data_IF_998098581763
#
_entry.id   IF_998098581763
#
_cell.length_a   1.000
_cell.length_b   1.000
_cell.length_c   1.000
_cell.angle_alpha   90.00
_cell.angle_beta   90.00
_cell.angle_gamma   90.00
#
_symmetry.space_group_name_H-M   'P 1'
#
loop_
_entity.id
_entity.type
_entity.pdbx_description
1 polymer ?
#
# COMPACT_ATOMS: atom_id res chain seq x y z
N UNK A 1 27.44 -33.05 46.31
CA UNK A 1 26.78 -32.02 46.22
C UNK A 1 27.19 -31.53 45.01
N UNK A 2 26.15 -31.31 44.18
CA UNK A 2 26.79 -30.80 42.82
C UNK A 2 25.78 -29.87 42.49
N UNK A 3 26.69 -28.75 42.00
CA UNK A 3 26.13 -27.24 41.69
C UNK A 3 25.71 -27.21 40.23
N UNK A 4 24.45 -27.29 40.16
CA UNK A 4 24.06 -27.24 38.70
C UNK A 4 23.79 -25.83 38.28
N UNK A 5 24.53 -25.31 37.14
CA UNK A 5 24.50 -23.98 36.73
C UNK A 5 23.37 -23.89 35.50
N UNK A 6 22.61 -22.98 35.86
CA UNK A 6 21.58 -22.72 34.79
C UNK A 6 21.93 -21.57 34.07
N UNK A 7 22.12 -21.85 32.80
CA UNK A 7 23.05 -21.20 31.97
C UNK A 7 21.67 -20.33 31.24
N UNK A 8 21.19 -19.28 31.32
CA UNK A 8 19.99 -18.86 30.78
C UNK A 8 20.75 -17.98 29.54
N UNK A 9 20.03 -18.71 28.42
CA UNK A 9 20.69 -18.33 27.04
C UNK A 9 19.61 -17.92 26.71
N UNK A 10 20.01 -16.06 26.97
CA UNK A 10 19.55 -15.21 26.11
C UNK A 10 19.34 -15.27 24.89
N UNK A 11 18.05 -15.94 24.06
CA UNK A 11 17.26 -15.60 23.22
C UNK A 11 17.96 -13.93 22.62
N UNK A 12 19.09 -13.59 21.75
CA UNK A 12 18.83 -12.23 21.17
C UNK A 12 17.94 -12.44 19.77
N UNK A 13 16.91 -11.47 20.09
CA UNK A 13 15.65 -11.51 18.91
C UNK A 13 16.68 -10.22 18.27
N UNK A 14 17.16 -10.89 16.60
CA UNK A 14 17.73 -9.96 15.90
C UNK A 14 16.34 -9.59 15.38
N UNK A 15 16.36 -8.48 15.52
CA UNK A 15 15.44 -7.22 14.52
C UNK A 15 15.61 -7.94 12.94
N UNK A 16 14.78 -7.99 12.52
CA UNK A 16 15.17 -8.32 10.97
C UNK A 16 15.21 -6.30 10.73
N UNK A 17 16.56 -6.59 9.55
CA UNK A 17 16.59 -5.20 8.77
C UNK A 17 15.67 -4.47 8.51
N UNK A 18 15.33 -3.26 8.89
CA UNK A 18 13.95 -2.71 8.17
C UNK A 18 14.74 -2.46 6.98
N UNK A 19 13.16 -1.82 6.01
CA UNK A 19 14.25 -1.34 4.52
C UNK A 19 15.09 -0.36 5.12
N UNK A 20 16.15 -0.34 4.25
CA UNK A 20 17.12 0.79 4.80
C UNK A 20 16.89 2.11 3.80
N UNK A 21 16.99 3.09 4.22
CA UNK A 21 16.82 4.53 3.82
C UNK A 21 17.06 4.45 2.48
N UNK A 22 15.94 5.14 1.52
CA UNK A 22 16.09 5.02 0.30
C UNK A 22 16.21 6.64 -0.09
N UNK A 23 17.35 6.21 -1.20
CA UNK A 23 18.29 7.44 -1.66
C UNK A 23 16.88 9.11 -2.58
N UNK A 24 17.35 9.80 -2.36
CA UNK A 24 16.53 10.38 -2.58
C UNK A 24 15.76 10.66 -4.11
N UNK A 25 16.63 10.29 -4.90
CA UNK A 25 16.61 9.63 -6.49
C UNK A 25 15.53 8.94 -6.84
N UNK A 26 15.83 7.46 -5.78
CA UNK A 26 14.43 6.64 -5.61
C UNK A 26 13.56 6.44 -5.55
N UNK A 27 13.02 7.48 -4.38
CA UNK A 27 12.34 7.79 -3.64
C UNK A 27 11.22 9.09 -4.62
N UNK A 28 12.25 9.84 -5.69
CA UNK A 28 11.30 10.64 -7.01
C UNK A 28 10.77 9.76 -7.79
N UNK A 29 11.97 8.23 -7.88
CA UNK A 29 11.58 7.98 -9.32
C UNK A 29 9.86 6.61 -8.99
N UNK A 30 10.05 6.14 -7.45
CA UNK A 30 8.56 5.47 -6.74
C UNK A 30 7.36 6.70 -7.11
N UNK A 31 7.65 7.56 -6.57
CA UNK A 31 6.39 8.34 -6.44
C UNK A 31 6.24 8.96 -8.03
N UNK A 32 6.98 8.87 -8.67
CA UNK A 32 6.26 8.72 -9.87
C UNK A 32 5.69 8.00 -10.55
N UNK A 33 6.42 6.57 -10.60
CA UNK A 33 5.53 5.27 -10.98
C UNK A 33 3.84 5.11 -10.73
N UNK A 34 3.91 5.56 -9.05
CA UNK A 34 2.61 5.79 -7.96
C UNK A 34 2.27 6.42 -8.70
N UNK A 35 2.69 7.82 -9.11
CA UNK A 35 1.32 8.86 -9.20
C UNK A 35 0.79 8.11 -11.01
N UNK A 36 1.88 7.68 -11.87
CA UNK A 36 1.77 6.98 -13.43
C UNK A 36 0.54 5.80 -12.76
N UNK A 37 0.76 5.05 -11.75
CA UNK A 37 -0.39 3.56 -11.74
C UNK A 37 -1.67 4.57 -11.40
N UNK A 38 -1.98 5.39 -9.96
CA UNK A 38 -3.13 5.73 -9.74
C UNK A 38 -3.59 6.99 -10.03
N UNK A 39 -2.83 7.60 -10.50
CA UNK A 39 -3.57 8.75 -10.88
C UNK A 39 -3.22 9.40 -12.81
N UNK A 40 -2.35 7.84 -13.28
CA UNK A 40 -2.35 7.95 -14.95
C UNK A 40 -1.36 9.32 -15.07
N UNK A 41 -0.40 10.23 -14.21
CA UNK A 41 0.59 11.27 -14.30
C UNK A 41 0.03 12.56 -14.09
N UNK A 42 -1.18 12.57 -13.89
CA UNK A 42 -2.11 13.96 -14.50
C UNK A 42 -2.54 14.08 -12.64
N UNK A 43 -2.42 15.72 -13.02
CA UNK A 43 -3.48 16.43 -11.61
C UNK A 43 -4.65 16.35 -11.14
N UNK A 44 -5.59 15.96 -12.55
CA UNK A 44 -7.34 15.63 -12.41
C UNK A 44 -7.26 14.25 -12.00
N UNK A 45 -6.04 13.44 -12.00
CA UNK A 45 -6.15 12.05 -11.56
C UNK A 45 -5.69 12.33 -10.43
N UNK A 46 -5.57 12.90 -9.52
CA UNK A 46 -5.10 13.20 -8.07
C UNK A 46 -6.57 13.08 -6.79
N UNK A 47 -7.32 13.36 -7.92
CA UNK A 47 -8.77 13.34 -6.70
C UNK A 47 -9.84 12.14 -8.24
N UNK A 48 -10.00 11.14 -7.33
CA UNK A 48 -11.40 10.53 -7.91
C UNK A 48 -12.25 9.84 -7.08
N UNK A 49 -13.16 9.63 -7.36
CA UNK A 49 -14.82 8.68 -6.86
C UNK A 49 -14.81 7.33 -7.79
N UNK A 50 -14.48 6.46 -8.01
CA UNK A 50 -15.00 5.82 -8.82
C UNK A 50 -16.31 5.50 -8.59
N UNK A 51 -17.08 5.00 -10.13
CA UNK A 51 -18.37 4.47 -9.98
C UNK A 51 -17.87 3.53 -8.67
N UNK A 52 -19.51 2.96 -8.41
CA UNK A 52 -19.52 1.70 -7.32
C UNK A 52 -18.35 1.99 -5.97
N UNK A 53 -18.13 2.95 -5.37
CA UNK A 53 -17.59 2.95 -4.32
C UNK A 53 -18.36 4.24 -4.06
N UNK A 54 -18.60 4.09 -2.63
CA UNK A 54 -19.37 5.62 -1.29
C UNK A 54 -18.29 6.11 -0.83
N UNK A 55 -16.69 6.30 -1.39
CA UNK A 55 -15.69 7.25 -0.63
C UNK A 55 -14.65 7.94 -2.41
N UNK A 56 -14.45 9.12 -2.35
CA UNK A 56 -13.37 9.18 -2.96
C UNK A 56 -12.10 8.68 -2.42
N UNK A 57 -11.14 8.73 -3.63
CA UNK A 57 -9.30 8.69 -3.28
C UNK A 57 -8.99 9.72 -3.97
N UNK A 58 -7.58 10.33 -2.62
CA UNK A 58 -6.74 11.88 -3.42
C UNK A 58 -5.41 10.93 -3.08
N UNK A 59 -4.71 12.14 -3.70
CA UNK A 59 -3.18 11.98 -3.86
C UNK A 59 -2.83 10.53 -4.92
N UNK A 60 -1.49 10.98 -5.15
CA UNK A 60 -0.68 10.21 -5.68
C UNK A 60 -0.85 8.50 -4.88
N UNK A 61 -1.01 8.57 -3.58
CA UNK A 61 -1.82 7.20 -2.62
C UNK A 61 -2.74 6.52 -2.73
N UNK A 62 -3.83 7.61 -3.55
CA UNK A 62 -4.79 7.17 -3.56
C UNK A 62 -5.82 6.87 -2.46
N UNK A 63 -5.62 8.15 -0.98
CA UNK A 63 -5.73 8.09 0.03
C UNK A 63 -7.18 7.60 0.28
N UNK A 64 -7.27 7.44 1.01
CA UNK A 64 -9.17 6.90 0.97
C UNK A 64 -9.82 7.50 2.22
N UNK A 65 -10.92 8.18 2.18
CA UNK A 65 -11.20 9.00 2.63
C UNK A 65 -13.08 9.42 2.48
N UNK A 66 -13.48 8.60 3.92
CA UNK A 66 -14.47 8.56 3.91
C UNK A 66 -15.87 9.41 4.26
N UNK A 67 -17.11 10.25 3.70
CA UNK A 67 -18.27 10.76 4.20
C UNK A 67 -18.51 10.70 5.02
N UNK A 68 -18.86 11.60 5.93
CA UNK A 68 -19.72 11.82 7.26
C UNK A 68 -20.85 10.54 7.54
N UNK A 69 -20.49 9.95 8.67
CA UNK A 69 -21.97 8.63 8.50
C UNK A 69 -21.97 7.69 8.12
N UNK A 70 -20.61 7.42 6.68
CA UNK A 70 -19.77 6.16 5.99
C UNK A 70 -18.74 5.53 7.20
N UNK A 71 -18.84 4.05 7.08
CA UNK A 71 -17.54 3.54 7.53
C UNK A 71 -17.88 2.30 6.79
N UNK A 72 -16.99 2.13 6.00
CA UNK A 72 -16.59 1.34 5.01
C UNK A 72 -15.86 0.19 5.53
N UNK A 73 -15.49 -1.08 4.62
CA UNK A 73 -14.78 -2.42 5.03
C UNK A 73 -13.35 -1.95 4.90
N UNK A 74 -12.80 -1.13 4.48
CA UNK A 74 -11.63 -0.28 4.48
C UNK A 74 -11.01 0.64 5.37
N UNK A 75 -9.41 0.54 5.39
CA UNK A 75 -9.47 1.05 6.39
C UNK A 75 -8.69 2.83 5.69
N UNK A 76 -9.49 3.98 6.47
CA UNK A 76 -9.19 5.23 5.92
C UNK A 76 -7.68 5.57 5.89
N UNK A 77 -7.21 5.96 5.00
CA UNK A 77 -5.55 6.67 4.84
C UNK A 77 -5.59 7.74 4.53
N UNK A 78 -6.59 8.89 4.13
CA UNK A 78 -6.35 10.10 4.04
C UNK A 78 -6.09 10.84 5.36
N UNK A 79 -6.49 10.65 6.30
CA UNK A 79 -6.56 11.20 7.91
C UNK A 79 -5.20 11.07 8.35
N UNK A 80 -4.87 9.67 8.05
CA UNK A 80 -2.97 9.32 8.42
C UNK A 80 -2.36 10.52 7.46
N UNK A 81 -2.46 10.27 5.90
CA UNK A 81 -1.72 10.95 5.33
C UNK A 81 -1.53 12.57 6.15
N UNK A 82 -2.67 13.36 6.00
CA UNK A 82 -2.55 14.84 6.65
C UNK A 82 -1.87 15.02 8.36
N UNK A 83 -2.28 13.80 8.74
CA UNK A 83 -1.56 14.16 10.31
C UNK A 83 -0.06 13.65 10.49
N UNK A 84 0.50 13.02 9.28
CA UNK A 84 2.05 12.58 8.91
C UNK A 84 2.01 14.31 8.11
N UNK A 85 1.88 14.91 7.30
CA UNK A 85 2.14 15.95 6.62
C UNK A 85 2.30 16.89 7.64
N UNK A 86 1.06 17.22 8.71
CA UNK A 86 1.15 18.51 9.66
C UNK A 86 2.67 18.13 10.53
N UNK A 87 2.81 16.93 10.72
CA UNK A 87 4.16 16.38 11.50
C UNK A 87 5.45 17.41 10.90
N UNK A 88 5.15 16.18 9.92
CA UNK A 88 6.28 17.32 8.91
C UNK A 88 6.75 18.87 8.71
N UNK A 89 5.51 19.49 9.20
CA UNK A 89 5.63 20.44 8.57
C UNK A 89 4.78 21.23 8.01
N UNK A 90 4.19 20.61 6.83
CA UNK A 90 3.23 21.31 6.04
C UNK A 90 2.37 21.93 6.47
N UNK A 91 1.65 22.50 5.66
CA UNK A 91 0.19 23.39 6.21
C UNK A 91 -0.86 23.05 5.02
N UNK A 92 -1.43 21.34 5.21
CA UNK A 92 -2.61 21.36 4.38
C UNK A 92 -3.56 22.36 4.28
N UNK A 93 -4.11 22.33 3.13
CA UNK A 93 -5.71 23.31 2.98
C UNK A 93 -6.63 23.04 4.04
N UNK A 94 -7.50 23.79 4.70
CA UNK A 94 -8.46 24.02 5.10
C UNK A 94 -9.84 22.64 4.98
N UNK A 95 -9.69 22.42 3.41
CA UNK A 95 -10.28 21.40 3.25
C UNK A 95 -10.00 20.10 4.04
N UNK A 96 -8.38 19.75 3.42
CA UNK A 96 -7.58 18.54 3.97
C UNK A 96 -7.91 18.14 5.41
N UNK A 97 -8.19 18.89 6.16
CA UNK A 97 -8.16 19.51 7.77
C UNK A 97 -9.15 18.73 8.45
N UNK A 98 -10.52 18.44 7.57
CA UNK A 98 -11.75 17.84 7.94
C UNK A 98 -12.12 16.77 8.02
N UNK A 99 -12.32 16.45 9.29
CA UNK A 99 -12.44 14.92 9.77
C UNK A 99 -12.57 14.09 9.00
N UNK A 100 -14.12 14.02 8.28
CA UNK A 100 -14.88 13.39 7.24
C UNK A 100 -14.69 13.95 5.80
N UNK A 101 -14.79 13.38 5.01
CA UNK A 101 -14.77 13.87 3.33
C UNK A 101 -16.28 15.31 3.25
N UNK A 102 -15.65 15.97 2.79
CA UNK A 102 -17.05 17.18 2.92
C UNK A 102 -17.78 16.90 1.16
N UNK A 103 -17.49 15.94 0.49
CA UNK A 103 -18.46 15.45 -0.32
C UNK A 103 -19.32 14.25 0.28
N UNK A 104 -20.70 14.37 0.27
CA UNK A 104 -21.64 13.54 0.32
C UNK A 104 -21.90 12.01 -0.45
N UNK A 105 -21.27 12.37 -1.28
CA UNK A 105 -21.63 11.58 -2.95
C UNK A 105 -20.53 11.82 -4.13
N UNK A 106 -20.54 10.70 -4.85
CA UNK A 106 -19.80 11.30 -6.21
C UNK A 106 -20.13 12.51 -6.84
N UNK A 107 -21.85 12.79 -7.25
CA UNK A 107 -22.44 13.54 -7.79
C UNK A 107 -22.07 15.16 -7.29
N UNK A 108 -22.12 15.16 -6.03
CA UNK A 108 -21.56 16.49 -5.34
C UNK A 108 -19.96 16.53 -5.35
N UNK A 109 -19.15 15.80 -5.52
CA UNK A 109 -17.78 15.71 -5.72
C UNK A 109 -17.06 16.07 -7.47
N UNK A 110 -18.02 15.49 -8.10
CA UNK A 110 -18.02 15.82 -9.36
C UNK A 110 -18.51 17.52 -10.32
N UNK A 111 -19.64 17.72 -9.46
CA UNK A 111 -20.55 19.12 -9.17
C UNK A 111 -19.05 19.91 -8.92
N UNK A 112 -18.40 19.70 -7.84
CA UNK A 112 -17.19 20.66 -7.29
C UNK A 112 -15.95 20.57 -7.48
N UNK A 113 -15.55 19.91 -9.09
CA UNK A 113 -14.79 19.39 -9.62
C UNK A 113 -14.19 20.86 -10.09
N UNK A 114 -14.19 22.30 -10.63
CA UNK A 114 -13.84 23.00 -10.36
C UNK A 114 -14.09 24.51 -9.32
N UNK A 115 -14.65 23.74 -7.68
CA UNK A 115 -15.09 24.48 -7.43
C UNK A 115 -13.58 24.44 -6.54
N UNK A 116 -13.60 25.60 -5.44
CA UNK A 116 -12.65 26.43 -4.78
C UNK A 116 -11.78 25.56 -4.07
N UNK A 117 -12.54 24.71 -3.27
CA UNK A 117 -11.99 23.45 -2.43
C UNK A 117 -11.15 22.37 -2.90
N UNK A 118 -12.24 22.13 -4.27
CA UNK A 118 -11.07 20.76 -5.25
C UNK A 118 -9.62 21.09 -5.27
N UNK A 119 -9.98 22.22 -5.90
CA UNK A 119 -8.78 22.89 -6.69
C UNK A 119 -8.13 23.73 -5.51
N UNK A 120 -7.63 24.05 -4.60
CA UNK A 120 -7.24 24.08 -3.14
C UNK A 120 -6.48 22.81 -2.97
N UNK A 121 -7.39 21.88 -2.88
CA UNK A 121 -7.02 20.53 -2.30
C UNK A 121 -5.86 20.33 -3.61
N UNK A 122 -6.29 19.92 -4.71
CA UNK A 122 -4.87 19.36 -6.03
C UNK A 122 -3.92 20.16 -6.33
N UNK A 123 -4.25 21.56 -5.82
CA UNK A 123 -3.15 22.05 -6.15
C UNK A 123 -1.77 21.89 -5.06
N UNK A 124 -2.64 21.77 -3.39
CA UNK A 124 -1.83 21.31 -2.58
C UNK A 124 -0.91 19.80 -2.94
N UNK A 125 -1.56 18.90 -3.12
CA UNK A 125 -1.04 17.35 -3.83
C UNK A 125 -0.55 17.60 -4.68
N UNK A 126 -0.59 18.46 -5.72
CA UNK A 126 0.24 18.41 -6.94
C UNK A 126 1.59 18.93 -6.75
N UNK A 127 1.44 19.64 -5.48
CA UNK A 127 3.01 20.43 -4.56
C UNK A 127 3.57 19.72 -3.88
N UNK A 128 3.14 18.91 -3.31
CA UNK A 128 4.12 18.04 -2.33
C UNK A 128 3.59 16.43 -2.60
N UNK A 129 3.62 16.20 -3.86
CA UNK A 129 4.33 15.09 -4.68
C UNK A 129 5.40 14.11 -3.10
N UNK A 130 6.39 14.86 -3.02
CA UNK A 130 7.50 14.53 -2.67
C UNK A 130 6.76 13.73 -0.92
N UNK A 131 6.08 14.26 -0.37
CA UNK A 131 5.59 14.27 0.97
C UNK A 131 4.82 13.33 1.21
N UNK A 132 4.41 13.05 -0.03
CA UNK A 132 3.34 11.97 -0.18
C UNK A 132 4.20 10.45 -0.64
N UNK A 133 4.74 10.63 -1.24
CA UNK A 133 5.66 9.57 -1.43
C UNK A 133 6.86 9.23 -0.25
N UNK A 134 7.13 10.01 0.57
CA UNK A 134 7.71 9.55 1.92
C UNK A 134 6.57 9.14 2.95
N UNK A 135 5.49 9.61 3.22
CA UNK A 135 4.54 8.52 3.72
C UNK A 135 3.88 7.41 3.29
N UNK A 136 4.15 7.20 2.02
CA UNK A 136 3.73 5.92 1.72
C UNK A 136 4.86 5.23 1.81
N UNK A 137 6.06 5.29 1.80
CA UNK A 137 7.31 4.35 1.94
C UNK A 137 7.06 4.33 3.36
N UNK A 138 6.79 5.47 4.33
CA UNK A 138 6.43 5.04 5.72
C UNK A 138 5.73 3.93 6.12
N UNK A 139 4.49 4.15 5.48
CA UNK A 139 3.25 3.55 5.73
C UNK A 139 3.77 2.13 5.23
N UNK A 140 4.56 1.78 3.83
CA UNK A 140 4.67 0.36 3.56
C UNK A 140 5.93 0.09 4.81
N UNK A 141 6.46 0.61 5.19
CA UNK A 141 8.01 0.03 5.85
C UNK A 141 6.96 -0.22 7.31
N UNK A 142 6.30 0.51 7.65
CA UNK A 142 4.81 -0.04 9.06
C UNK A 142 4.40 -1.50 9.36
N UNK A 143 4.07 -1.54 7.28
CA UNK A 143 3.50 -3.26 7.39
C UNK A 143 3.83 -3.89 7.91
N UNK A 144 5.74 -4.22 7.72
CA UNK A 144 5.99 -5.72 7.65
C UNK A 144 5.93 -6.20 9.14
N UNK A 145 5.96 -5.26 10.23
CA UNK A 145 5.78 -5.43 11.58
C UNK A 145 4.41 -6.63 11.87
N UNK A 146 3.31 -5.75 11.41
CA UNK A 146 1.71 -6.25 11.67
C UNK A 146 1.81 -7.39 10.55
N UNK A 147 2.31 -7.52 9.47
CA UNK A 147 2.48 -8.83 8.58
C UNK A 147 2.82 -9.75 9.50
N UNK A 148 4.28 -9.75 9.93
CA UNK A 148 4.73 -10.95 10.71
C UNK A 148 3.73 -11.57 12.10
N UNK A 149 3.70 -10.47 12.64
CA UNK A 149 2.24 -10.40 13.89
C UNK A 149 1.34 -11.01 13.96
N UNK A 150 0.53 -11.14 12.63
CA UNK A 150 -0.63 -11.53 11.89
C UNK A 150 -0.05 -12.86 11.34
N UNK A 151 0.81 -12.81 10.87
CA UNK A 151 1.31 -14.67 10.30
C UNK A 151 0.94 -15.52 10.97
N UNK A 152 0.46 -16.98 10.07
CA UNK A 152 0.56 -18.14 11.01
C UNK A 152 2.44 -18.28 11.49
N UNK A 153 2.56 -18.80 12.63
CA UNK A 153 3.76 -19.09 13.04
C UNK A 153 4.67 -19.86 12.17
N UNK A 154 4.11 -20.78 11.36
CA UNK A 154 4.72 -21.59 10.58
C UNK A 154 5.35 -20.88 9.33
N UNK A 155 4.98 -19.88 8.68
CA UNK A 155 4.94 -18.94 7.73
C UNK A 155 5.59 -17.85 7.71
N UNK A 156 5.89 -17.32 9.34
CA UNK A 156 6.14 -16.26 9.96
C UNK A 156 7.66 -15.98 9.21
N UNK A 157 8.57 -17.04 9.25
CA UNK A 157 10.20 -16.67 8.67
C UNK A 157 9.88 -16.87 7.24
N UNK A 158 8.90 -17.23 6.82
CA UNK A 158 9.53 -17.27 5.05
C UNK A 158 8.76 -16.41 4.79
N UNK A 159 7.49 -15.90 4.96
CA UNK A 159 7.34 -14.39 4.87
C UNK A 159 8.03 -13.35 5.18
N UNK A 160 9.47 -13.16 6.22
CA UNK A 160 10.21 -12.39 6.78
C UNK A 160 11.07 -12.59 5.28
N UNK A 161 11.92 -14.13 5.37
CA UNK A 161 12.89 -14.14 3.86
C UNK A 161 12.62 -13.33 3.10
N UNK A 162 11.44 -13.60 2.25
CA UNK A 162 11.10 -13.46 1.43
C UNK A 162 10.83 -11.37 1.15
N UNK A 163 10.60 -10.84 1.86
CA UNK A 163 10.15 -9.65 2.58
C UNK A 163 12.00 -9.40 2.15
N UNK A 164 12.83 -9.71 2.93
CA UNK A 164 14.74 -9.38 2.51
C UNK A 164 14.95 -9.68 1.06
N UNK A 165 14.72 -10.84 1.05
CA UNK A 165 15.32 -10.97 -0.38
C UNK A 165 14.15 -9.89 -1.58
N UNK A 166 13.15 -9.37 -1.91
CA UNK A 166 13.17 -8.55 -2.55
C UNK A 166 13.48 -7.11 -2.68
N UNK A 167 13.72 -7.03 -0.76
CA UNK A 167 14.35 -5.43 -0.49
C UNK A 167 15.83 -5.49 -0.75
N UNK A 168 16.14 -6.41 -1.29
CA UNK A 168 17.48 -5.87 -2.12
C UNK A 168 18.02 -5.00 -3.04
N UNK A 169 16.45 -4.90 -3.95
CA UNK A 169 16.74 -4.00 -5.39
C UNK A 169 16.20 -2.92 -5.24
N UNK A 170 16.49 -1.77 -5.71
CA UNK A 170 15.42 -0.64 -6.13
C UNK A 170 14.24 -1.15 -6.57
N UNK A 171 14.04 -1.59 -7.80
CA UNK A 171 12.65 -2.23 -8.35
C UNK A 171 12.21 -2.99 -6.95
N UNK A 172 12.73 -3.99 -6.24
CA UNK A 172 11.90 -5.20 -5.38
C UNK A 172 11.46 -4.11 -4.37
N UNK A 173 12.31 -3.06 -3.56
CA UNK A 173 11.65 -2.26 -3.26
C UNK A 173 10.22 -1.68 -3.24
N UNK A 174 10.58 -1.01 -4.29
CA UNK A 174 9.38 -0.55 -5.24
C UNK A 174 7.95 -1.13 -5.36
N UNK A 175 8.42 -2.38 -5.60
CA UNK A 175 7.31 -4.03 -5.33
C UNK A 175 6.52 -3.52 -4.04
N UNK A 176 7.49 -4.17 -3.12
CA UNK A 176 6.93 -3.63 -1.54
C UNK A 176 5.97 -2.75 -0.99
N UNK A 177 6.84 -1.17 -2.06
CA UNK A 177 6.15 -0.12 -1.30
C UNK A 177 4.16 -0.09 -2.28
N UNK A 178 4.18 0.08 -3.13
CA UNK A 178 3.59 0.08 -4.28
C UNK A 178 2.46 -0.57 -3.70
N UNK A 179 2.55 -2.43 -3.46
CA UNK A 179 1.60 -3.04 -3.19
C UNK A 179 0.94 -3.00 -2.21
N UNK A 180 1.89 -2.93 -0.86
CA UNK A 180 0.71 -2.03 0.18
C UNK A 180 0.40 -0.65 -0.23
N UNK A 181 0.68 0.20 -1.07
CA UNK A 181 -0.69 1.32 -1.82
C UNK A 181 -1.62 0.63 -2.21
N UNK A 182 -1.22 -0.45 -3.27
CA UNK A 182 -2.22 -0.89 -3.70
C UNK A 182 -3.29 -1.94 -3.73
N UNK A 183 -2.84 -2.70 -2.45
CA UNK A 183 -3.63 -3.80 -2.50
C UNK A 183 -3.59 -3.86 -0.34
N UNK A 184 -3.40 -3.15 0.05
CA UNK A 184 -2.79 -3.27 1.64
C UNK A 184 -1.86 -4.45 1.94
N UNK A 185 -1.48 -4.39 3.20
CA UNK A 185 -0.92 -5.04 4.11
C UNK A 185 -1.30 -6.80 4.26
N UNK A 186 -2.64 -6.99 4.04
CA UNK A 186 -2.94 -8.11 3.91
C UNK A 186 -3.52 -8.61 5.14
N UNK A 187 -3.71 -7.54 6.33
CA UNK A 187 -4.42 -8.28 7.49
C UNK A 187 -5.72 -8.05 7.65
N UNK A 188 -6.43 -7.32 7.00
CA UNK A 188 -7.81 -7.06 7.46
C UNK A 188 -8.46 -8.09 7.13
N UNK A 189 -9.06 -8.98 8.17
CA UNK A 189 -9.73 -9.91 7.94
C UNK A 189 -11.23 -10.03 7.13
N UNK A 190 -11.70 -8.62 6.81
CA UNK A 190 -12.76 -8.33 6.04
C UNK A 190 -12.07 -8.29 4.61
N UNK A 191 -11.26 -7.99 4.37
CA UNK A 191 -10.24 -8.43 2.96
C UNK A 191 -10.27 -9.39 2.91
N UNK A 192 -11.03 -10.09 2.91
CA UNK A 192 -11.12 -11.83 2.25
C UNK A 192 -11.96 -12.29 1.64
N UNK A 193 -11.88 -13.31 0.41
CA UNK A 193 -12.88 -13.83 0.25
C UNK A 193 -12.68 -15.05 0.30
N UNK A 194 -13.78 -16.33 0.74
CA UNK A 194 -13.40 -17.75 1.09
C UNK A 194 -11.96 -17.55 2.65
N UNK A 195 -12.22 -16.61 3.15
CA UNK A 195 -11.00 -16.79 3.87
C UNK A 195 -9.71 -16.43 3.76
N UNK A 196 -9.41 -16.27 2.04
CA UNK A 196 -8.15 -15.62 1.51
C UNK A 196 -8.09 -14.43 1.77
N UNK A 197 -6.93 -14.14 1.85
CA UNK A 197 -7.04 -12.40 1.95
C UNK A 197 -5.86 -12.47 0.18
N UNK A 198 -5.35 -10.53 0.26
CA UNK A 198 -5.06 -10.74 -1.24
C UNK A 198 -3.93 -9.05 -1.39
N UNK A 199 -3.35 -8.97 0.54
CA UNK A 199 -2.78 -7.94 0.37
C UNK A 199 -0.94 -8.76 0.37
N UNK A 200 0.47 -7.62 1.00
CA UNK A 200 1.33 -8.33 1.06
C UNK A 200 1.76 -9.33 1.63
N UNK A 201 1.03 -9.77 2.81
CA UNK A 201 1.15 -10.89 3.84
C UNK A 201 0.97 -12.45 2.66
N UNK A 202 -0.24 -11.91 1.79
CA UNK A 202 -0.21 -13.53 1.00
C UNK A 202 0.65 -13.24 -0.24
N UNK A 203 1.35 -12.43 -0.61
CA UNK A 203 2.05 -12.59 -1.68
C UNK A 203 3.43 -12.75 -1.26
N UNK A 204 3.80 -12.75 0.30
CA UNK A 204 5.13 -13.05 0.41
C UNK A 204 4.85 -14.53 0.90
N UNK A 205 3.77 -14.95 1.86
CA UNK A 205 3.55 -16.47 1.86
C UNK A 205 3.40 -17.39 0.21
N UNK A 206 2.74 -16.54 -0.75
CA UNK A 206 2.72 -17.46 -1.97
C UNK A 206 3.83 -17.70 -2.92
N UNK A 207 5.04 -16.81 -2.49
CA UNK A 207 6.21 -16.63 -3.36
C UNK A 207 6.88 -18.24 -3.52
N UNK A 208 7.46 -18.54 -4.26
CA UNK A 208 8.58 -19.48 -4.32
C UNK A 208 9.42 -19.56 -3.89
N UNK A 209 10.45 -20.74 -3.61
CA UNK A 209 12.07 -20.44 -3.47
C UNK A 209 13.09 -20.09 -4.55
N UNK A 210 13.50 -18.96 -4.52
CA UNK A 210 14.41 -18.17 -5.65
C UNK A 210 15.23 -17.55 -4.68
N UNK A 211 16.84 -17.45 -5.19
CA UNK A 211 17.62 -16.56 -4.34
C UNK A 211 17.00 -14.78 -4.88
N UNK A 212 18.44 -14.13 -3.80
CA UNK A 212 17.35 -12.58 -3.57
C UNK A 212 17.88 -11.71 -4.78
N UNK A 213 17.12 -10.71 -4.84
CA UNK A 213 16.84 -9.42 -5.77
C UNK A 213 16.36 -9.67 -7.17
N UNK A 214 16.76 -9.66 -8.11
CA UNK A 214 16.14 -9.93 -9.25
C UNK A 214 15.40 -10.58 -9.59
N UNK A 215 15.69 -12.26 -9.21
CA UNK A 215 14.90 -13.28 -9.14
C UNK A 215 13.73 -12.90 -7.93
N UNK A 216 13.98 -12.42 -6.81
CA UNK A 216 13.38 -12.29 -5.68
C UNK A 216 12.12 -11.22 -6.08
N UNK A 217 12.43 -10.34 -7.05
CA UNK A 217 11.31 -9.33 -7.52
C UNK A 217 10.57 -9.81 -8.69
N UNK A 218 11.07 -10.40 -9.20
CA UNK A 218 10.36 -11.36 -10.08
C UNK A 218 9.37 -12.51 -9.54
N UNK A 219 9.83 -13.31 -8.81
CA UNK A 219 8.92 -13.84 -8.15
C UNK A 219 8.04 -13.58 -7.65
N UNK A 220 8.13 -12.30 -6.81
CA UNK A 220 6.95 -10.94 -5.90
C UNK A 220 6.22 -10.70 -7.14
N UNK A 221 6.49 -10.35 -8.06
CA UNK A 221 5.79 -10.53 -9.37
C UNK A 221 4.62 -11.38 -9.97
N UNK A 222 5.40 -12.61 -10.40
CA UNK A 222 4.39 -13.74 -10.46
C UNK A 222 3.38 -14.31 -9.06
N UNK A 223 3.99 -13.92 -7.80
CA UNK A 223 2.89 -14.61 -6.61
C UNK A 223 2.15 -13.40 -6.32
N UNK A 224 2.40 -12.02 -6.52
CA UNK A 224 1.23 -11.12 -6.86
C UNK A 224 0.17 -11.24 -7.76
N UNK A 225 0.56 -11.69 -9.01
CA UNK A 225 -0.53 -12.16 -10.37
C UNK A 225 -1.15 -13.52 -9.73
N UNK A 226 -0.52 -14.39 -9.37
CA UNK A 226 -1.79 -15.62 -8.40
C UNK A 226 -2.29 -15.60 -7.12
N UNK A 227 -2.23 -14.11 -6.49
CA UNK A 227 -2.90 -13.88 -5.25
C UNK A 227 -3.98 -13.30 -5.92
N UNK A 228 -3.67 -12.10 -7.27
CA UNK A 228 -4.95 -11.18 -7.67
C UNK A 228 -5.78 -12.19 -8.77
N UNK A 229 -5.69 -13.25 -8.98
CA UNK A 229 -6.02 -14.42 -9.90
C UNK A 229 -6.94 -15.07 -8.84
N UNK A 230 -6.78 -15.34 -7.67
CA UNK A 230 -7.30 -16.27 -6.80
C UNK A 230 -8.29 -15.19 -6.18
N UNK A 231 -7.99 -13.82 -5.49
CA UNK A 231 -8.80 -13.33 -5.26
C UNK A 231 -10.26 -12.87 -6.02
N UNK A 232 -9.64 -13.12 -7.81
CA UNK A 232 -10.65 -12.84 -8.46
C UNK A 232 -12.08 -14.26 -8.65
N UNK A 233 -10.48 -15.27 -9.01
CA UNK A 233 -11.65 -16.60 -8.44
C UNK A 233 -12.66 -16.55 -7.44
N UNK A 234 -12.58 -16.08 -6.00
CA UNK A 234 -13.31 -16.20 -4.97
C UNK A 234 -14.30 -15.10 -5.02
N UNK A 235 -14.12 -13.95 -5.95
CA UNK A 235 -14.91 -13.07 -5.69
C UNK A 235 -16.43 -13.08 -6.28
N UNK A 236 -17.39 -12.55 -4.89
CA UNK A 236 -18.44 -12.70 -5.51
C UNK A 236 -18.83 -12.21 -7.13
N UNK A 237 -19.77 -12.85 -7.88
CA UNK A 237 -19.59 -12.30 -9.04
C UNK A 237 -20.27 -11.25 -9.66
N UNK A 238 -21.23 -10.79 -8.55
CA UNK A 238 -22.06 -9.12 -8.68
C UNK A 238 -20.69 -8.27 -9.02
N UNK A 239 -19.83 -8.30 -8.08
CA UNK A 239 -18.34 -7.45 -8.03
C UNK A 239 -17.92 -7.04 -9.35
N UNK A 240 -17.46 -8.66 -10.47
CA UNK A 240 -17.43 -8.11 -11.78
C UNK A 240 -15.99 -7.92 -11.73
N UNK A 241 -14.84 -8.08 -10.78
CA UNK A 241 -13.37 -8.03 -10.62
C UNK A 241 -12.50 -8.62 -11.53
N UNK A 242 -13.13 -9.29 -12.66
CA UNK A 242 -11.99 -9.83 -14.03
C UNK A 242 -11.72 -8.89 -14.36
N UNK A 243 -12.42 -7.57 -14.68
CA UNK A 243 -12.83 -6.62 -15.72
C UNK A 243 -11.27 -5.91 -15.09
N UNK A 244 -10.75 -6.40 -14.03
CA UNK A 244 -9.45 -5.48 -13.33
C UNK A 244 -8.58 -6.61 -13.82
N UNK A 245 -8.42 -7.48 -14.00
CA UNK A 245 -7.30 -8.61 -13.77
C UNK A 245 -6.30 -8.09 -15.01
N UNK A 246 -6.37 -7.61 -15.86
CA UNK A 246 -5.56 -7.34 -17.32
C UNK A 246 -4.40 -5.55 -16.28
N UNK A 247 -5.00 -4.80 -15.97
CA UNK A 247 -4.77 -3.69 -15.00
C UNK A 247 -4.10 -4.65 -14.14
N UNK A 248 -3.98 -4.67 -13.14
CA UNK A 248 -3.54 -5.94 -11.98
C UNK A 248 -2.23 -6.45 -12.50
N UNK A 249 -2.64 -7.36 -13.94
CA UNK A 249 -1.39 -7.70 -13.99
C UNK A 249 -0.17 -7.09 -14.96
N UNK A 250 -1.01 -5.97 -15.53
CA UNK A 250 0.47 -4.83 -16.21
C UNK A 250 0.97 -4.54 -14.91
N UNK A 251 0.16 -3.89 -14.10
CA UNK A 251 0.78 -2.94 -12.75
C UNK A 251 1.75 -3.98 -12.24
N UNK A 252 1.66 -5.22 -11.84
CA UNK A 252 2.34 -6.30 -11.01
C UNK A 252 3.53 -6.23 -12.29
N UNK A 253 3.71 -6.52 -13.69
CA UNK A 253 4.67 -6.65 -14.20
C UNK A 253 5.52 -5.91 -14.09
N UNK A 254 5.52 -4.72 -13.51
CA UNK A 254 6.27 -3.41 -13.19
C UNK A 254 7.32 -3.82 -12.11
N UNK A 255 6.86 -4.41 -11.17
CA UNK A 255 7.88 -4.97 -10.44
C UNK A 255 9.22 -5.82 -10.40
N UNK A 256 9.13 -6.52 -11.80
CA UNK A 256 9.91 -7.24 -12.59
C UNK A 256 11.02 -6.11 -13.61
N UNK A 257 10.95 -4.79 -13.81
CA UNK A 257 11.15 -4.17 -14.11
C UNK A 257 12.06 -3.46 -13.70
N UNK A 258 13.49 -2.67 -14.10
CA UNK A 258 14.13 -1.63 -14.03
C UNK A 258 13.28 -0.32 -13.30
N UNK A 259 13.40 0.48 -11.85
CA UNK A 259 12.78 1.48 -11.51
C UNK A 259 12.77 2.80 -12.24
#
# INVERSE_FOLDING_TARGET
MQVIRLLCAALLVSAAPAMAELPAGQKAAIGKKIWQNECAGTVAGLTTWNTGEEFPSLGIGHFIWYPAGFKGPFTESWPQFVAYAKQQGAKPPAVASLEDCPWKSKAAFEADAKGAKMTELRNWLAANVALQTDFIVWHSRAALPKVLAAAPGSERKKIEANYQKVATTANGTYALIDYVNFKGDGINPSERYSGRGWGLMQVLGEMQEVPSGAAAAKEFAAAAKRVLDRRISNSPPARGEVRWKEGWHNRCDTYAKPL
#
